data_IF_154932123189
#
_entry.id   IF_154932123189
#
_cell.length_a   1.000
_cell.length_b   1.000
_cell.length_c   1.000
_cell.angle_alpha   90.00
_cell.angle_beta   90.00
_cell.angle_gamma   90.00
#
_symmetry.space_group_name_H-M   'P 1'
#
loop_
_entity.id
_entity.type
_entity.pdbx_description
1 polymer ?
#
# COMPACT_ATOMS: atom_id res chain seq x y z
N UNK A 1 -5.45 -22.98 66.81
CA UNK A 1 -4.59 -24.41 66.47
C UNK A 1 -5.60 -24.28 64.85
N UNK A 2 -4.46 -24.89 64.14
CA UNK A 2 -4.78 -24.59 62.53
C UNK A 2 -4.93 -23.25 61.80
N UNK A 3 -4.13 -22.61 61.69
CA UNK A 3 -3.27 -21.42 60.78
C UNK A 3 -2.87 -22.51 59.81
N UNK A 4 -2.97 -22.29 58.57
CA UNK A 4 -2.16 -22.74 57.84
C UNK A 4 -3.04 -23.26 56.16
N UNK A 5 -2.86 -22.70 55.54
CA UNK A 5 -3.40 -22.90 54.37
C UNK A 5 -4.13 -22.65 52.98
N UNK A 6 -3.35 -21.19 52.94
CA UNK A 6 -3.42 -20.19 51.85
C UNK A 6 -2.25 -19.05 51.35
N UNK A 7 -1.47 -19.97 50.74
CA UNK A 7 -0.46 -19.53 50.45
C UNK A 7 0.42 -20.56 49.58
N UNK A 8 -0.23 -20.42 48.32
CA UNK A 8 0.51 -21.89 46.98
C UNK A 8 -0.11 -21.40 45.50
N UNK A 9 -1.15 -20.72 45.50
CA UNK A 9 -1.56 -20.36 43.86
C UNK A 9 -1.49 -18.98 43.82
N UNK A 10 -1.03 -18.13 44.63
CA UNK A 10 -1.31 -16.81 43.65
C UNK A 10 0.83 -15.92 43.27
N UNK A 11 0.87 -16.87 42.54
CA UNK A 11 2.63 -16.59 42.13
C UNK A 11 2.99 -17.57 41.02
N UNK A 12 1.74 -17.47 39.50
CA UNK A 12 2.32 -17.36 38.66
C UNK A 12 1.55 -16.68 37.83
N UNK A 13 1.31 -15.32 37.81
CA UNK A 13 0.71 -13.98 37.00
C UNK A 13 1.32 -12.82 37.05
N UNK A 14 2.28 -12.89 37.18
CA UNK A 14 2.90 -11.60 36.80
C UNK A 14 4.43 -11.10 36.53
N UNK A 15 4.81 -12.05 35.48
CA UNK A 15 5.74 -12.05 34.72
C UNK A 15 5.67 -12.67 32.69
N UNK A 16 4.25 -11.73 32.56
CA UNK A 16 4.16 -12.16 31.18
C UNK A 16 4.12 -10.96 30.56
N UNK A 17 3.47 -9.85 31.13
CA UNK A 17 2.91 -8.77 30.28
C UNK A 17 4.30 -7.76 30.07
N UNK A 18 5.73 -7.97 30.83
CA UNK A 18 6.99 -6.84 30.40
C UNK A 18 7.60 -7.49 29.17
N UNK A 19 7.45 -9.08 28.64
CA UNK A 19 8.32 -8.91 27.44
C UNK A 19 7.58 -8.85 26.17
N UNK A 20 6.43 -8.25 26.56
CA UNK A 20 5.97 -8.16 25.05
C UNK A 20 5.81 -6.48 25.00
N UNK A 21 6.67 -5.41 25.85
CA UNK A 21 5.97 -4.17 26.14
C UNK A 21 7.75 -3.80 25.28
N UNK A 22 8.40 -4.31 25.03
CA UNK A 22 10.05 -4.27 24.94
C UNK A 22 10.83 -4.43 23.23
N UNK A 23 9.60 -4.61 22.82
CA UNK A 23 9.95 -4.93 21.19
C UNK A 23 8.94 -3.90 20.39
N UNK A 24 9.14 -2.53 21.00
CA UNK A 24 8.69 -1.09 19.91
C UNK A 24 10.46 -0.79 19.93
N UNK A 25 10.72 -1.24 18.39
CA UNK A 25 12.15 -0.78 17.93
C UNK A 25 11.99 0.65 17.67
N UNK A 26 13.05 1.14 18.12
CA UNK A 26 12.90 2.87 18.04
C UNK A 26 13.71 2.88 16.83
N UNK A 27 13.04 2.16 15.79
CA UNK A 27 13.42 2.78 14.41
C UNK A 27 11.97 3.25 13.73
N UNK A 28 12.19 4.62 13.67
CA UNK A 28 10.96 5.36 13.13
C UNK A 28 10.33 4.39 11.62
N UNK A 29 9.38 4.65 11.71
CA UNK A 29 8.41 3.64 10.91
C UNK A 29 8.46 4.89 10.18
N UNK A 30 8.70 4.41 8.75
CA UNK A 30 8.64 5.65 7.73
C UNK A 30 7.65 6.67 7.13
N UNK A 31 7.27 7.48 7.25
CA UNK A 31 6.04 8.15 7.14
C UNK A 31 6.52 9.46 5.75
N UNK A 32 5.20 9.61 5.42
CA UNK A 32 5.05 10.94 4.45
C UNK A 32 5.71 12.21 5.20
N UNK A 33 6.05 12.62 6.12
CA UNK A 33 6.56 13.42 7.35
C UNK A 33 8.14 13.34 7.08
N UNK A 34 8.54 11.98 6.78
CA UNK A 34 9.68 12.08 6.27
C UNK A 34 10.42 12.19 5.11
N UNK A 35 9.39 12.04 4.67
CA UNK A 35 9.94 12.79 3.19
C UNK A 35 10.09 14.23 2.74
N UNK A 36 8.91 14.83 3.83
CA UNK A 36 8.62 16.01 4.08
C UNK A 36 10.13 16.92 4.48
N UNK A 37 10.42 16.28 5.88
CA UNK A 37 11.57 16.70 6.59
C UNK A 37 12.75 16.48 5.79
N UNK A 38 13.10 15.29 5.04
CA UNK A 38 14.15 15.63 3.12
C UNK A 38 14.14 16.91 2.75
N UNK A 39 12.82 16.96 2.34
CA UNK A 39 12.89 18.31 1.12
C UNK A 39 12.58 19.86 1.51
N UNK A 40 12.18 20.06 3.18
CA UNK A 40 12.92 21.25 3.61
C UNK A 40 13.69 21.04 4.41
N UNK A 41 14.56 20.03 4.45
CA UNK A 41 16.18 20.14 5.16
C UNK A 41 17.08 20.62 3.87
N UNK A 42 16.93 20.16 2.82
CA UNK A 42 17.67 20.28 1.10
C UNK A 42 18.44 18.93 1.39
N UNK A 43 17.78 17.74 1.91
CA UNK A 43 18.52 16.62 1.73
C UNK A 43 17.88 15.88 0.45
N UNK A 44 16.69 16.42 0.23
CA UNK A 44 16.07 15.82 -0.72
C UNK A 44 15.90 17.22 -2.25
N UNK A 45 16.42 17.07 -3.24
CA UNK A 45 16.64 17.90 -4.31
C UNK A 45 15.56 17.61 -5.77
N UNK A 46 15.21 16.35 -5.44
CA UNK A 46 15.05 15.41 -6.47
C UNK A 46 14.24 14.28 -6.00
N UNK A 47 13.45 13.58 -7.25
CA UNK A 47 12.96 12.50 -6.93
C UNK A 47 14.33 11.28 -6.92
N UNK A 48 15.17 11.21 -7.59
CA UNK A 48 16.44 10.28 -7.73
C UNK A 48 17.00 10.68 -5.92
N UNK A 49 17.28 11.72 -5.34
CA UNK A 49 17.55 11.73 -4.09
C UNK A 49 16.69 11.28 -2.99
N UNK A 50 15.56 11.48 -3.18
CA UNK A 50 14.46 10.33 -2.93
C UNK A 50 14.37 8.94 -2.33
N UNK A 51 14.42 8.63 -3.77
CA UNK A 51 14.49 7.42 -3.85
C UNK A 51 15.60 6.79 -3.62
N UNK A 52 16.82 7.74 -3.21
CA UNK A 52 18.37 7.38 -2.92
C UNK A 52 18.65 7.08 -1.50
N UNK A 53 17.33 7.86 -0.35
CA UNK A 53 16.95 8.10 0.53
C UNK A 53 16.23 7.18 1.31
N UNK A 54 15.09 6.08 0.32
CA UNK A 54 14.05 5.51 0.85
C UNK A 54 14.84 4.22 1.53
N UNK A 55 13.71 3.48 2.70
CA UNK A 55 14.31 2.08 2.98
C UNK A 55 14.40 1.28 1.67
N UNK A 56 15.04 -0.07 1.73
CA UNK A 56 15.59 -1.09 0.67
C UNK A 56 14.21 -1.43 0.26
N UNK A 57 13.38 -1.60 1.23
CA UNK A 57 11.85 -2.41 1.14
C UNK A 57 11.11 -1.72 -0.08
N UNK A 58 11.06 -0.14 0.09
CA UNK A 58 10.29 0.07 -0.84
C UNK A 58 11.05 0.13 -2.51
N UNK A 59 12.08 -0.20 -2.46
CA UNK A 59 12.61 -0.03 -3.54
C UNK A 59 12.61 -1.72 -4.20
N UNK A 60 12.57 -2.88 -3.50
CA UNK A 60 11.95 -3.51 -3.67
C UNK A 60 10.59 -4.53 -3.85
N UNK A 61 9.84 -3.44 -3.38
CA UNK A 61 8.09 -3.47 -3.34
C UNK A 61 7.65 -2.54 -4.33
N UNK A 62 6.94 -2.95 -5.51
CA UNK A 62 6.50 -2.08 -6.25
C UNK A 62 5.58 -3.15 -6.91
N UNK A 63 4.86 -1.99 -7.36
CA UNK A 63 3.97 -2.79 -9.07
C UNK A 63 3.96 -1.35 -10.32
N UNK A 64 3.87 -1.65 -11.05
CA UNK A 64 3.75 -1.18 -12.69
C UNK A 64 2.40 -0.92 -13.20
N UNK A 65 2.10 0.71 -13.45
CA UNK A 65 0.83 0.80 -13.89
C UNK A 65 1.41 1.15 -15.53
N UNK A 66 0.97 0.40 -16.39
CA UNK A 66 1.34 0.25 -18.06
C UNK A 66 0.19 1.77 -18.76
N UNK A 67 -1.01 1.76 -17.86
CA UNK A 67 -2.11 2.82 -18.61
C UNK A 67 -2.83 3.61 -17.17
N UNK A 68 -2.28 4.55 -16.83
CA UNK A 68 -2.77 5.75 -15.84
C UNK A 68 -3.68 6.33 -16.05
N UNK A 69 -4.92 6.11 -15.58
CA UNK A 69 -6.32 7.21 -15.09
C UNK A 69 -5.89 8.34 -14.31
N UNK A 70 -4.37 8.69 -13.52
CA UNK A 70 -4.50 9.22 -12.52
C UNK A 70 -3.12 10.91 -13.33
N UNK A 71 -3.08 11.51 -12.47
CA UNK A 71 -2.53 12.48 -12.33
C UNK A 71 -1.25 12.75 -12.79
N UNK A 72 -0.80 10.95 -12.83
CA UNK A 72 0.69 10.88 -13.24
C UNK A 72 -0.03 9.59 -14.40
N UNK A 73 0.27 9.89 -15.99
CA UNK A 73 0.33 9.26 -17.21
C UNK A 73 1.51 8.20 -17.13
N UNK A 74 1.13 7.18 -18.31
CA UNK A 74 1.86 6.39 -18.10
C UNK A 74 1.77 5.55 -19.47
N UNK A 75 2.84 4.81 -20.00
CA UNK A 75 2.61 4.03 -20.97
C UNK A 75 3.22 2.53 -20.36
N UNK A 76 3.15 1.63 -21.68
CA UNK A 76 4.15 0.45 -21.11
C UNK A 76 5.32 0.93 -20.71
N UNK A 77 6.08 1.62 -22.12
CA UNK A 77 7.83 1.44 -21.78
C UNK A 77 8.27 2.41 -20.85
N UNK A 78 6.84 3.43 -20.47
CA UNK A 78 7.09 4.32 -19.23
C UNK A 78 6.11 4.75 -18.44
N UNK A 79 5.86 3.39 -17.41
CA UNK A 79 4.69 2.72 -16.88
C UNK A 79 4.87 3.70 -14.93
N UNK A 80 3.91 3.98 -14.56
CA UNK A 80 3.75 4.75 -13.34
C UNK A 80 4.22 3.19 -12.39
N UNK A 81 5.15 3.59 -11.49
CA UNK A 81 6.05 3.16 -10.25
C UNK A 81 4.73 3.13 -9.50
N UNK A 82 4.45 1.95 -8.64
CA UNK A 82 3.52 2.29 -7.04
C UNK A 82 4.55 1.22 -6.07
N UNK A 83 5.35 1.74 -5.19
CA UNK A 83 5.89 1.35 -4.45
C UNK A 83 5.21 1.26 -3.00
N UNK A 84 5.98 0.73 -2.10
CA UNK A 84 4.67 0.23 -1.18
C UNK A 84 6.26 -0.18 0.13
N UNK A 85 5.76 -0.09 1.66
CA UNK A 85 6.90 -0.60 2.72
C UNK A 85 5.99 -2.38 2.70
N UNK A 86 6.24 -3.08 3.60
CA UNK A 86 6.04 -4.39 4.04
C UNK A 86 4.41 -4.36 4.64
N UNK A 87 4.35 -3.22 5.27
CA UNK A 87 2.77 -3.04 5.40
C UNK A 87 1.56 -1.95 5.05
N UNK A 88 2.25 -1.47 3.47
CA UNK A 88 1.65 -0.52 2.49
C UNK A 88 1.41 0.23 3.51
N UNK A 89 1.77 1.20 4.52
CA UNK A 89 1.41 2.67 5.22
C UNK A 89 1.62 3.50 4.42
N UNK A 90 2.99 3.41 4.19
CA UNK A 90 3.24 4.57 3.26
C UNK A 90 3.00 4.10 1.64
N UNK A 91 2.80 4.85 0.35
CA UNK A 91 2.50 4.13 -0.76
C UNK A 91 3.51 5.79 -1.56
N UNK A 92 4.24 5.50 -2.50
CA UNK A 92 4.67 6.22 -3.24
C UNK A 92 5.04 5.86 -4.60
N UNK A 93 4.49 7.10 -5.02
CA UNK A 93 4.11 6.87 -6.70
C UNK A 93 5.20 8.11 -7.87
N UNK A 94 5.79 7.58 -8.91
CA UNK A 94 5.88 8.26 -9.89
C UNK A 94 5.88 7.84 -11.54
N UNK A 95 6.05 8.90 -12.01
CA UNK A 95 6.25 7.91 -13.88
C UNK A 95 7.66 8.27 -14.34
N UNK A 96 7.93 7.69 -15.40
CA UNK A 96 9.47 7.97 -15.90
C UNK A 96 9.43 8.50 -17.48
N UNK A 97 8.05 8.93 -17.39
CA UNK A 97 8.88 9.96 -19.01
C UNK A 97 8.26 11.38 -18.86
N UNK A 98 9.44 12.51 -19.25
CA UNK A 98 9.65 13.61 -19.68
C UNK A 98 8.04 14.08 -19.80
N UNK A 99 7.55 13.48 -21.04
CA UNK A 99 6.38 14.04 -21.80
C UNK A 99 5.14 13.63 -21.05
N UNK A 100 5.19 13.13 -20.07
CA UNK A 100 3.98 12.21 -19.29
C UNK A 100 3.56 13.25 -18.87
N UNK A 101 2.32 14.30 -18.73
CA UNK A 101 1.41 14.58 -17.36
C UNK A 101 2.05 14.20 -16.09
N UNK A 102 2.22 15.07 -14.84
CA UNK A 102 3.03 14.55 -13.73
C UNK A 102 4.16 14.17 -13.25
N UNK A 103 5.00 14.23 -14.58
CA UNK A 103 6.32 13.95 -14.61
C UNK A 103 7.65 15.06 -13.57
N UNK A 104 8.43 14.56 -12.88
CA UNK A 104 8.76 15.43 -11.72
C UNK A 104 8.01 15.89 -10.61
N UNK A 105 7.00 14.90 -10.92
CA UNK A 105 6.53 14.57 -9.20
C UNK A 105 6.27 13.18 -8.36
N UNK A 106 6.24 13.46 -6.80
CA UNK A 106 5.59 12.23 -6.44
C UNK A 106 4.58 12.36 -5.50
N UNK A 107 3.67 11.75 -6.01
CA UNK A 107 2.54 11.74 -4.78
C UNK A 107 2.69 10.35 -3.96
N UNK A 108 2.01 10.84 -2.77
CA UNK A 108 2.61 10.19 -1.57
C UNK A 108 0.92 10.13 -0.96
N UNK A 109 0.68 8.43 -0.35
CA UNK A 109 -0.60 8.10 0.27
C UNK A 109 0.18 7.41 1.70
N UNK A 110 -0.83 7.93 2.90
CA UNK A 110 -0.35 7.30 4.28
C UNK A 110 -1.67 7.00 4.56
N UNK A 111 -1.78 5.77 4.86
CA UNK A 111 -2.93 5.05 6.05
C UNK A 111 -2.61 4.61 7.27
N UNK A 112 -2.86 5.72 8.27
CA UNK A 112 -2.22 5.37 9.75
C UNK A 112 -2.98 4.35 10.35
N UNK A 113 -2.10 3.82 11.04
CA UNK A 113 -2.38 2.44 12.38
C UNK A 113 -3.96 3.17 13.14
N UNK A 114 -3.92 4.22 13.22
CA UNK A 114 -4.69 4.90 14.28
C UNK A 114 -6.38 4.55 13.38
N UNK A 115 -6.38 4.47 11.74
CA UNK A 115 -7.11 4.12 10.61
C UNK A 115 -8.62 5.35 10.59
N UNK A 116 -7.95 6.48 10.83
CA UNK A 116 -8.90 8.10 10.81
C UNK A 116 -8.53 8.37 9.40
N UNK A 117 -7.99 8.55 9.26
CA UNK A 117 -7.90 9.73 7.89
C UNK A 117 -6.61 9.65 6.99
N UNK A 118 -6.82 9.21 6.16
CA UNK A 118 -5.48 8.81 4.72
C UNK A 118 -5.33 10.56 4.56
N UNK A 119 -3.59 10.49 4.67
CA UNK A 119 -3.09 11.12 4.32
C UNK A 119 -2.56 11.18 3.08
N UNK A 120 -2.88 12.40 2.06
CA UNK A 120 -2.37 12.12 0.62
C UNK A 120 -1.04 13.59 0.38
N UNK A 121 -0.27 13.46 -0.27
CA UNK A 121 0.56 14.71 -0.40
C UNK A 121 1.13 14.85 -2.18
N UNK A 122 1.75 15.28 -2.49
CA UNK A 122 2.12 15.44 -3.67
C UNK A 122 3.39 16.82 -2.94
N UNK A 123 5.04 16.31 -3.99
CA UNK A 123 6.01 16.92 -4.05
C UNK A 123 6.01 17.40 -5.81
N UNK A 124 6.02 18.49 -5.99
CA UNK A 124 6.59 18.81 -7.38
C UNK A 124 8.17 19.22 -7.14
N UNK A 125 9.25 18.58 -7.88
CA UNK A 125 10.48 19.13 -8.15
C UNK A 125 11.01 19.88 -9.05
N UNK A 126 9.53 20.18 -9.91
CA UNK A 126 9.84 20.85 -10.71
C UNK A 126 10.42 22.20 -10.91
N UNK A 127 9.81 22.68 -9.75
CA UNK A 127 10.09 23.94 -8.65
C UNK A 127 11.33 24.25 -7.64
N UNK A 128 11.31 25.32 -7.97
CA UNK A 128 12.92 25.42 -7.15
C UNK A 128 12.03 26.78 -5.85
N UNK A 129 12.44 26.09 -4.52
CA UNK A 129 12.43 24.91 -3.80
C UNK A 129 11.28 24.27 -4.37
N UNK A 130 11.52 22.75 -4.27
CA UNK A 130 10.15 21.79 -4.88
C UNK A 130 9.28 22.02 -4.23
N UNK A 131 8.19 22.02 -4.78
CA UNK A 131 6.77 22.86 -3.95
C UNK A 131 5.95 21.51 -3.56
N UNK A 132 5.54 21.38 -1.80
CA UNK A 132 5.19 20.46 -1.44
C UNK A 132 3.75 20.70 -1.01
N UNK A 133 2.59 20.19 -1.65
CA UNK A 133 1.29 20.20 -1.54
C UNK A 133 1.24 20.34 -0.03
N UNK A 134 -0.52 21.47 0.24
CA UNK A 134 -1.48 21.26 1.39
C UNK A 134 -1.85 19.08 1.56
N UNK A 135 -2.24 19.21 3.09
CA UNK A 135 -2.84 17.85 3.33
C UNK A 135 -3.82 17.79 2.68
N UNK A 136 -3.94 16.51 1.37
CA UNK A 136 -5.11 15.96 1.13
C UNK A 136 -5.93 17.36 0.03
N UNK A 137 -4.74 17.78 -1.13
CA UNK A 137 -5.23 18.47 -1.56
C UNK A 137 -6.50 18.09 -2.75
N UNK A 138 -7.37 19.44 -2.75
CA UNK A 138 -8.75 19.04 -3.98
C UNK A 138 -8.59 18.10 -4.95
N UNK A 139 -7.13 18.24 -5.64
CA UNK A 139 -6.82 17.45 -6.65
C UNK A 139 -6.67 15.84 -6.64
N UNK A 140 -6.23 15.45 -5.50
CA UNK A 140 -6.85 14.10 -4.85
C UNK A 140 -7.74 13.90 -4.55
N UNK A 141 -8.77 15.15 -4.31
CA UNK A 141 -9.87 14.42 -3.72
C UNK A 141 -11.02 14.35 -4.58
N UNK A 142 -10.85 14.85 -5.79
CA UNK A 142 -11.68 14.91 -7.14
C UNK A 142 -11.54 13.32 -7.13
N UNK A 143 -10.40 12.23 -6.90
CA UNK A 143 -10.63 10.79 -7.06
C UNK A 143 -10.80 10.18 -5.99
N UNK A 144 -10.14 10.15 -4.89
CA UNK A 144 -10.39 9.28 -3.70
C UNK A 144 -11.76 9.79 -2.65
N UNK A 145 -12.24 11.06 -3.26
CA UNK A 145 -13.59 11.33 -2.60
C UNK A 145 -13.53 12.29 -0.94
N UNK A 146 -14.76 12.61 -0.15
CA UNK A 146 -14.78 13.21 0.98
C UNK A 146 -13.86 12.64 1.93
N UNK A 147 -14.47 10.95 2.11
CA UNK A 147 -13.92 9.92 3.04
C UNK A 147 -12.56 9.22 2.32
N UNK A 148 -11.19 10.19 2.14
CA UNK A 148 -10.73 9.52 1.53
C UNK A 148 -10.00 7.83 1.23
N UNK A 149 -10.18 7.06 0.54
CA UNK A 149 -9.90 5.67 0.34
C UNK A 149 -9.45 5.19 -0.71
N UNK A 150 -8.49 4.32 -0.60
CA UNK A 150 -7.28 3.59 -1.47
C UNK A 150 -8.29 3.43 -2.79
N UNK A 151 -8.32 3.64 -4.04
CA UNK A 151 -9.26 3.47 -5.16
C UNK A 151 -8.96 2.00 -5.84
N UNK A 152 -7.43 0.82 -5.12
CA UNK A 152 -7.56 -0.28 -5.42
C UNK A 152 -8.16 -1.11 -4.94
N UNK A 153 -9.11 -1.94 -5.83
CA UNK A 153 -9.61 -2.75 -6.18
C UNK A 153 -9.37 -4.09 -5.46
N UNK A 154 -10.10 -5.00 -5.30
CA UNK A 154 -9.60 -6.36 -5.01
C UNK A 154 -8.64 -6.90 -6.27
N UNK A 155 -7.20 -7.65 -6.09
CA UNK A 155 -5.89 -7.75 -6.82
C UNK A 155 -6.54 -8.29 -8.28
N UNK A 156 -7.51 -9.48 -7.98
CA UNK A 156 -7.71 -10.37 -9.16
C UNK A 156 -8.58 -9.96 -10.48
N UNK A 157 -8.61 -8.63 -10.75
CA UNK A 157 -9.17 -7.67 -11.54
C UNK A 157 -8.23 -6.01 -11.28
N UNK A 158 -6.89 -5.96 -11.64
CA UNK A 158 -6.15 -4.27 -11.43
C UNK A 158 -5.96 -4.10 -13.19
N UNK A 159 -7.13 -3.63 -13.96
CA UNK A 159 -6.95 -3.61 -15.64
C UNK A 159 -5.83 -2.50 -15.24
N UNK A 160 -5.18 -2.48 -16.52
CA UNK A 160 -3.58 -1.65 -17.01
C UNK A 160 -2.40 -1.52 -15.82
N UNK A 161 -2.30 -2.38 -14.70
CA UNK A 161 -1.21 -2.49 -14.47
C UNK A 161 -0.44 -3.81 -15.38
N UNK A 162 0.58 -3.83 -15.40
CA UNK A 162 1.27 -4.92 -15.56
C UNK A 162 1.01 -6.28 -14.60
N UNK A 163 1.14 -7.51 -15.41
CA UNK A 163 0.68 -8.38 -14.15
C UNK A 163 -0.55 -8.24 -13.86
N UNK A 164 -1.38 -7.87 -14.99
CA UNK A 164 -3.05 -7.70 -14.63
C UNK A 164 -3.83 -9.04 -14.77
N UNK A 165 -2.86 -10.11 -14.87
CA UNK A 165 -4.03 -11.54 -14.69
C UNK A 165 -2.86 -12.20 -13.88
N UNK A 166 -3.32 -11.94 -12.87
CA UNK A 166 -2.46 -12.97 -11.00
C UNK A 166 -0.82 -12.89 -11.67
N UNK A 167 -0.32 -11.22 -11.38
CA UNK A 167 1.08 -10.91 -11.73
C UNK A 167 1.59 -11.44 -13.05
N UNK A 168 0.98 -11.71 -14.02
CA UNK A 168 1.78 -12.81 -14.65
C UNK A 168 1.60 -11.77 -16.34
N UNK A 169 2.80 -11.59 -16.73
CA UNK A 169 2.66 -10.65 -18.20
C UNK A 169 2.11 -11.72 -19.33
N UNK A 170 1.21 -11.04 -19.69
CA UNK A 170 0.42 -11.35 -20.48
C UNK A 170 0.78 -11.03 -22.29
N UNK A 171 1.23 -11.48 -23.10
CA UNK A 171 1.74 -11.32 -24.34
C UNK A 171 0.36 -10.89 -25.10
N UNK A 172 -1.14 -11.64 -25.29
CA UNK A 172 -1.83 -11.32 -25.94
C UNK A 172 -2.30 -9.61 -26.12
N UNK A 173 -2.14 -9.06 -25.06
CA UNK A 173 -2.40 -7.43 -24.74
C UNK A 173 -1.10 -6.61 -25.02
N UNK A 174 0.03 -7.12 -25.24
CA UNK A 174 1.30 -6.66 -25.30
C UNK A 174 1.84 -6.11 -24.44
N UNK A 175 1.79 -6.94 -23.25
CA UNK A 175 2.35 -6.70 -22.13
C UNK A 175 3.90 -7.06 -21.96
N UNK A 176 4.24 -8.50 -22.56
CA UNK A 176 5.37 -8.72 -22.94
C UNK A 176 6.22 -8.28 -23.34
N UNK A 177 5.90 -7.27 -24.18
CA UNK A 177 6.33 -6.70 -25.54
C UNK A 177 7.06 -5.03 -24.90
N UNK A 178 5.60 -4.77 -24.20
CA UNK A 178 6.26 -3.49 -23.22
C UNK A 178 7.17 -3.45 -22.49
N UNK A 179 7.13 -4.46 -21.49
CA UNK A 179 7.48 -5.02 -20.31
C UNK A 179 9.37 -5.34 -20.72
N UNK A 180 9.84 -6.16 -21.87
CA UNK A 180 10.62 -5.73 -22.46
C UNK A 180 11.16 -4.82 -22.84
N UNK A 181 10.35 -3.93 -23.27
CA UNK A 181 11.03 -2.03 -23.79
C UNK A 181 11.28 -1.73 -22.58
N UNK A 182 10.04 -1.68 -21.16
CA UNK A 182 10.99 -0.66 -19.78
C UNK A 182 12.10 -1.51 -19.11
N UNK A 183 12.44 -2.69 -19.48
CA UNK A 183 13.19 -3.67 -18.76
C UNK A 183 14.63 -2.79 -19.62
N UNK A 184 14.57 -2.65 -20.79
CA UNK A 184 16.00 -2.18 -21.65
C UNK A 184 15.91 -0.61 -21.23
N UNK A 185 15.06 -0.10 -20.80
CA UNK A 185 15.09 1.75 -20.69
C UNK A 185 15.41 1.52 -18.98
N UNK A 186 15.07 0.99 -18.22
CA UNK A 186 15.86 0.65 -16.76
C UNK A 186 16.90 0.72 -16.62
N UNK A 187 17.62 0.25 -17.48
CA UNK A 187 19.23 0.67 -16.73
C UNK A 187 20.04 1.21 -17.27
N UNK A 188 19.37 2.26 -17.93
CA UNK A 188 19.89 3.93 -17.73
C UNK A 188 19.22 4.81 -17.42
N UNK A 189 17.53 4.80 -17.65
CA UNK A 189 16.82 5.54 -17.01
C UNK A 189 16.80 6.15 -15.62
N UNK A 190 17.07 7.41 -15.46
CA UNK A 190 17.64 8.26 -13.87
C UNK A 190 16.33 7.38 -12.64
N UNK A 191 15.32 7.44 -13.03
CA UNK A 191 14.58 7.20 -11.65
C UNK A 191 14.35 5.33 -11.36
N UNK A 192 13.66 4.45 -12.97
CA UNK A 192 13.91 3.30 -12.88
C UNK A 192 15.27 2.66 -12.36
N UNK A 193 16.34 2.87 -12.52
CA UNK A 193 17.37 2.42 -12.11
C UNK A 193 17.56 2.33 -10.86
N UNK A 194 16.72 3.11 -9.76
CA UNK A 194 17.04 2.86 -8.28
C UNK A 194 16.29 1.63 -8.21
N UNK A 195 15.19 1.30 -9.16
CA UNK A 195 14.07 0.18 -8.42
C UNK A 195 15.16 -1.48 -8.69
N UNK A 196 14.76 -1.70 -6.93
CA UNK A 196 15.81 -3.00 -7.24
C UNK A 196 15.19 -3.98 -7.85
N UNK A 197 16.23 -4.84 -8.39
CA UNK A 197 15.90 -6.14 -9.22
C UNK A 197 16.16 -7.27 -8.84
N UNK A 198 15.72 -8.59 -8.74
CA UNK A 198 16.27 -9.81 -8.71
C UNK A 198 16.89 -10.04 -10.23
N UNK A 199 18.34 -10.40 -9.90
CA UNK A 199 19.09 -10.39 -11.27
C UNK A 199 18.53 -12.57 -11.84
N UNK A 200 17.98 -13.13 -11.11
CA UNK A 200 17.69 -14.50 -11.32
C UNK A 200 16.55 -14.57 -11.95
N UNK A 201 15.48 -13.56 -11.45
CA UNK A 201 14.06 -13.43 -12.26
C UNK A 201 14.04 -12.09 -13.30
N UNK A 202 14.33 -12.70 -14.92
CA UNK A 202 14.37 -11.58 -15.98
C UNK A 202 13.50 -10.82 -16.12
N UNK A 203 11.75 -11.79 -15.12
CA UNK A 203 10.68 -10.65 -15.40
C UNK A 203 10.32 -10.07 -14.17
N UNK A 204 11.03 -10.02 -13.20
CA UNK A 204 11.12 -9.17 -12.06
C UNK A 204 10.76 -7.38 -11.81
N UNK A 205 9.28 -7.46 -11.38
CA UNK A 205 8.70 -8.05 -10.38
C UNK A 205 7.46 -9.19 -10.63
N UNK A 206 7.60 -9.39 -11.28
CA UNK A 206 6.48 -10.15 -12.11
C UNK A 206 6.78 -11.78 -12.11
N UNK A 207 5.76 -12.87 -12.15
CA UNK A 207 6.03 -14.12 -12.17
C UNK A 207 6.79 -13.99 -13.31
N UNK A 208 7.40 -15.43 -13.84
CA UNK A 208 7.43 -16.00 -14.66
C UNK A 208 7.64 -17.20 -14.58
N UNK A 209 6.32 -18.03 -14.93
CA UNK A 209 5.68 -19.34 -14.77
C UNK A 209 6.55 -20.32 -15.95
N UNK A 210 7.21 -19.98 -17.06
CA UNK A 210 7.47 -20.71 -18.03
C UNK A 210 8.74 -21.47 -17.52
N UNK A 211 9.39 -21.11 -16.49
CA UNK A 211 10.46 -22.29 -15.78
C UNK A 211 9.83 -22.95 -14.48
N UNK A 212 9.01 -23.85 -15.94
CA UNK A 212 8.48 -25.16 -15.56
C UNK A 212 9.59 -25.94 -14.54
N UNK A 213 9.84 -26.06 -13.27
CA UNK A 213 10.28 -27.81 -13.30
C UNK A 213 8.89 -28.03 -12.71
N UNK A 214 9.02 -29.90 -12.40
CA UNK A 214 7.91 -30.12 -11.83
C UNK A 214 7.35 -30.38 -10.35
N UNK A 215 8.66 -29.90 -9.72
CA UNK A 215 8.43 -29.53 -8.45
C UNK A 215 8.30 -28.66 -8.13
N UNK A 216 7.58 -28.05 -7.71
CA UNK A 216 6.77 -26.75 -7.11
C UNK A 216 7.68 -25.22 -7.54
N UNK A 217 7.67 -24.89 -8.70
CA UNK A 217 8.40 -24.09 -9.19
C UNK A 217 7.92 -22.72 -8.70
N UNK A 218 8.42 -21.76 -8.14
CA UNK A 218 8.88 -20.25 -8.08
C UNK A 218 7.24 -19.76 -8.32
N UNK A 219 7.04 -20.14 -9.01
CA UNK A 219 5.61 -19.49 -9.94
C UNK A 219 4.40 -19.32 -9.12
N UNK A 220 4.87 -19.35 -7.22
CA UNK A 220 3.78 -18.91 -6.68
C UNK A 220 4.13 -18.02 -5.45
N UNK A 221 5.44 -17.86 -5.35
CA UNK A 221 6.40 -17.39 -4.26
C UNK A 221 5.79 -15.39 -4.48
N UNK A 222 5.22 -15.57 -3.30
CA UNK A 222 4.78 -14.23 -2.98
C UNK A 222 5.78 -12.97 -3.16
N UNK A 223 6.78 -12.76 -3.56
CA UNK A 223 8.01 -12.00 -3.76
C UNK A 223 7.68 -11.78 -5.37
N UNK A 224 7.11 -12.59 -6.08
CA UNK A 224 7.02 -12.16 -7.54
C UNK A 224 5.79 -12.05 -7.72
N UNK A 225 4.74 -11.28 -7.26
CA UNK A 225 3.72 -11.14 -6.84
C UNK A 225 2.92 -9.93 -6.77
N UNK A 226 3.68 -8.92 -6.93
CA UNK A 226 3.46 -7.26 -6.76
C UNK A 226 2.06 -6.89 -6.39
N UNK A 227 1.28 -7.28 -7.44
CA UNK A 227 -0.15 -6.93 -7.02
C UNK A 227 -0.90 -7.33 -6.23
N UNK A 228 -0.54 -8.97 -6.31
CA UNK A 228 -1.31 -9.40 -4.71
C UNK A 228 -0.85 -8.80 -3.97
N UNK A 229 0.19 -8.72 -3.49
CA UNK A 229 1.30 -7.99 -2.35
C UNK A 229 0.57 -6.99 -1.82
N UNK A 230 0.40 -6.11 -3.06
CA UNK A 230 0.05 -4.69 -2.63
C UNK A 230 -1.70 -4.26 -2.41
N UNK A 231 -2.59 -5.74 -3.06
CA UNK A 231 -3.74 -5.87 -2.59
C UNK A 231 -4.10 -5.70 -1.69
N UNK A 232 -3.43 -6.83 -1.06
CA UNK A 232 -3.34 -7.80 0.24
C UNK A 232 -3.55 -6.69 1.26
N UNK A 233 -2.06 -6.20 1.06
CA UNK A 233 -1.99 -5.18 1.78
C UNK A 233 -2.57 -3.68 2.23
N UNK A 234 -3.08 -3.17 1.03
CA UNK A 234 -4.00 -1.98 1.13
C UNK A 234 -5.25 -2.51 1.42
N UNK A 235 -6.14 -3.64 1.15
CA UNK A 235 -6.80 -4.34 1.23
C UNK A 235 -6.85 -4.47 2.72
N UNK A 236 -6.39 -4.99 3.79
CA UNK A 236 -6.15 -5.10 5.00
C UNK A 236 -6.44 -3.69 5.84
N UNK A 237 -5.63 -2.54 5.44
CA UNK A 237 -5.09 -1.27 5.96
C UNK A 237 -6.96 -0.57 5.90
N UNK A 238 -7.57 -0.98 4.50
CA UNK A 238 -8.71 -0.18 4.55
C UNK A 238 -9.76 -0.84 4.63
N UNK A 239 -9.57 -2.06 5.31
CA UNK A 239 -10.99 -3.18 5.93
C UNK A 239 -10.37 -2.30 7.67
N UNK A 240 -9.22 -2.13 7.81
CA UNK A 240 -8.64 -1.38 9.36
C UNK A 240 -9.31 0.12 9.70
N UNK A 241 -9.65 0.69 8.71
CA UNK A 241 -9.86 2.06 8.42
C UNK A 241 -11.24 2.18 8.39
N UNK A 242 -11.81 1.17 7.67
CA UNK A 242 -13.42 1.28 7.70
C UNK A 242 -14.35 0.74 9.08
N UNK A 243 -13.23 -0.19 9.44
CA UNK A 243 -14.04 -0.90 10.92
C UNK A 243 -14.10 0.30 11.83
N UNK A 244 -12.64 1.01 11.66
CA UNK A 244 -12.30 1.75 12.85
C UNK A 244 -13.18 3.21 12.90
N UNK A 245 -13.78 3.41 11.25
CA UNK A 245 -14.76 5.00 11.06
C UNK A 245 -16.47 4.31 11.62
N UNK A 246 -16.17 3.11 11.64
CA UNK A 246 -17.57 2.23 11.91
C UNK A 246 -18.01 2.21 13.28
N UNK A 247 -16.81 1.98 14.27
CA UNK A 247 -16.51 1.78 15.73
C UNK A 247 -16.51 3.13 16.44
N UNK A 248 -16.08 4.85 15.11
CA UNK A 248 -16.56 6.11 15.89
C UNK A 248 -17.12 6.37 15.23
N UNK A 249 -18.44 6.01 14.92
CA UNK A 249 -19.68 6.66 14.04
C UNK A 249 -20.69 6.77 15.08
N UNK A 250 -21.53 7.91 14.95
CA UNK A 250 -21.78 8.18 15.86
C UNK A 250 -23.60 7.53 16.32
N UNK A 251 -24.06 6.91 14.47
CA UNK A 251 -24.55 5.74 14.94
C UNK A 251 -24.71 4.61 15.67
N UNK A 252 -23.05 3.88 15.19
CA UNK A 252 -22.86 3.22 15.90
C UNK A 252 -22.62 2.83 17.43
N UNK A 253 -21.87 4.29 17.66
CA UNK A 253 -21.44 4.78 19.33
C UNK A 253 -23.09 4.77 20.02
N UNK A 254 -24.31 5.18 19.31
CA UNK A 254 -25.61 5.13 19.86
C UNK A 254 -26.17 3.83 19.77
N UNK A 255 -26.16 3.31 18.61
CA UNK A 255 -27.21 1.57 18.55
C UNK A 255 -26.33 0.68 18.03
N UNK A 256 -25.66 0.42 18.68
CA UNK A 256 -24.45 -0.97 18.09
C UNK A 256 -25.57 -1.98 17.74
N UNK A 257 -26.02 -2.58 18.37
CA UNK A 257 -26.42 -3.60 18.04
C UNK A 257 -27.65 -3.38 16.77
N UNK A 258 -28.24 -2.62 16.68
CA UNK A 258 -29.42 -2.11 15.35
C UNK A 258 -28.50 -1.67 14.34
N UNK A 259 -27.51 -1.03 14.64
CA UNK A 259 -26.63 -0.52 13.81
C UNK A 259 -26.18 -2.17 12.81
N UNK A 260 -25.16 -2.91 13.63
CA UNK A 260 -25.16 -4.09 12.58
C UNK A 260 -25.69 -5.36 12.70
N UNK A 261 -27.30 -5.08 13.34
CA UNK A 261 -28.57 -5.40 12.02
C UNK A 261 -28.72 -5.40 11.03
N UNK A 262 -28.41 -4.03 10.71
CA UNK A 262 -29.31 -3.43 9.44
C UNK A 262 -27.67 -3.49 8.54
N UNK A 263 -26.59 -4.12 8.75
CA UNK A 263 -25.24 -4.29 7.95
C UNK A 263 -25.61 -5.93 7.45
N UNK A 264 -26.31 -6.90 7.98
CA UNK A 264 -26.71 -8.21 8.24
C UNK A 264 -27.61 -7.95 6.91
N UNK A 265 -27.76 -8.79 5.46
CA UNK A 265 -28.65 -9.17 4.63
C UNK A 265 -29.36 -10.33 5.06
N UNK A 266 -30.36 -9.75 6.55
CA UNK A 266 -31.58 -10.36 6.74
C UNK A 266 -32.74 -9.66 5.61
N UNK A 267 -32.34 -10.81 4.46
CA UNK A 267 -33.69 -10.83 3.79
C UNK A 267 -34.72 -10.91 4.71
N UNK A 268 -36.14 -10.24 3.99
CA UNK A 268 -37.23 -9.83 5.18
C UNK A 268 -38.07 -10.90 5.30
N UNK A 269 -37.48 -11.75 6.67
CA UNK A 269 -38.06 -12.97 7.03
C UNK A 269 -39.17 -12.45 7.68
N UNK A 270 -40.52 -12.91 7.17
CA UNK A 270 -42.00 -12.58 8.04
C UNK A 270 -42.12 -12.87 9.23
N UNK A 271 -41.03 -12.45 9.81
CA UNK A 271 -40.91 -12.84 11.30
C UNK A 271 -41.31 -11.25 12.04
N UNK A 272 -42.72 -11.31 12.11
CA UNK A 272 -43.03 -10.36 13.18
C UNK A 272 -43.30 -10.37 14.35
N UNK A 273 -41.87 -10.93 14.71
CA UNK A 273 -41.94 -11.07 16.91
C UNK A 273 -40.64 -10.36 17.16
N UNK A 274 -40.06 -9.56 16.99
CA UNK A 274 -38.93 -8.92 17.79
C UNK A 274 -39.11 -7.53 18.31
N UNK A 275 -40.52 -6.72 18.58
CA UNK A 275 -40.44 -5.89 19.18
C UNK A 275 -41.58 -6.34 20.40
N UNK A 276 -40.60 -5.74 21.61
CA UNK A 276 -40.64 -5.51 23.02
C UNK A 276 -39.89 -6.43 24.04
N UNK A 277 -38.61 -6.60 24.58
CA UNK A 277 -38.22 -6.47 25.66
C UNK A 277 -37.38 -5.39 26.20
#
# INVERSE_FOLDING_TARGET
>A
MYQTLFASVIMISFFSSNAFSQLKSEDTEFSIATVIQWVNSEKAKSIEDVLSLLPDEYLKNYTLVKSSGSLQRSSFEYPRAVMFGETARVILTFNGNPEHMGFGTLEMMEIPDDGLEIEMRRIDFNQSPPLVSERNPNTCKNCHGKFERPLFGSYHDWPNFYGELQDRLDATIGEEIGFSRYLENVKTHKLYSKLWRDPKNPNFPYQDCRIDSEEEGPCWTHQYRPNDRFGHLVGFRTAHLMGRRVLRSAEYQRFPYSFLYSLLPCENGNDKEFVSR
#
